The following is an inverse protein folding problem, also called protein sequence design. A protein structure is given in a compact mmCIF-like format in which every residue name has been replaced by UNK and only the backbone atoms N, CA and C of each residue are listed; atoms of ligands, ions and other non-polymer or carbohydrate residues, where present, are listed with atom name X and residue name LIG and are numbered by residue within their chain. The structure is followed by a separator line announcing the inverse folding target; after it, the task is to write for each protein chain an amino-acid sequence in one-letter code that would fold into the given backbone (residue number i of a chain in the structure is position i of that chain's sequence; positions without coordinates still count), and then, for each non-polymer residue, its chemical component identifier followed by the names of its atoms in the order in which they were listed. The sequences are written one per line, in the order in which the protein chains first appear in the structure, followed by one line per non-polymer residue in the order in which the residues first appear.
data_IF_694735656777
#
_entry.id   IF_694735656777
#
_cell.length_a   1.000
_cell.length_b   1.000
_cell.length_c   1.000
_cell.angle_alpha   90.00
_cell.angle_beta   90.00
_cell.angle_gamma   90.00
#
_symmetry.space_group_name_H-M   'P 1'
#
loop_
_entity.id
_entity.type
_entity.pdbx_description
1 polymer ?
#
# COMPACT_ATOMS: atom_id res chain seq x y z
N UNK A 1 22.35 -28.74 3.71
CA UNK A 1 21.78 -28.76 3.15
C UNK A 1 20.69 -27.22 2.59
N UNK A 2 20.37 -27.11 1.32
CA UNK A 2 19.45 -25.59 0.68
C UNK A 2 18.30 -25.50 1.29
N UNK A 3 17.96 -23.86 1.92
CA UNK A 3 16.74 -23.77 1.98
C UNK A 3 16.10 -22.81 1.14
N UNK A 4 14.86 -23.45 0.54
CA UNK A 4 14.36 -22.93 -0.90
C UNK A 4 13.80 -21.51 -0.23
N UNK A 5 13.40 -20.36 -0.36
CA UNK A 5 12.58 -19.12 -0.28
C UNK A 5 11.48 -18.60 -1.28
N UNK A 6 10.55 -18.96 -1.16
CA UNK A 6 9.36 -18.71 -2.26
C UNK A 6 9.11 -17.28 -1.26
N UNK A 7 9.34 -16.14 -2.08
CA UNK A 7 8.52 -14.91 -2.34
C UNK A 7 7.09 -14.94 -3.08
N UNK A 8 6.10 -14.64 -2.19
CA UNK A 8 4.85 -14.28 -2.98
C UNK A 8 4.52 -13.09 -3.75
N UNK A 9 4.69 -13.12 -5.25
CA UNK A 9 4.53 -11.66 -5.37
C UNK A 9 4.29 -11.59 -6.89
N UNK A 10 2.82 -11.29 -7.04
CA UNK A 10 2.33 -10.66 -7.82
C UNK A 10 2.60 -9.17 -8.38
N UNK A 11 1.96 -9.03 -10.06
CA UNK A 11 2.18 -8.07 -10.59
C UNK A 11 0.45 -7.75 -11.03
N UNK A 12 0.48 -6.63 -10.35
CA UNK A 12 -1.30 -6.45 -10.41
C UNK A 12 -1.17 -4.36 -10.67
N UNK A 13 -2.26 -3.93 -11.57
CA UNK A 13 -2.75 -2.89 -11.75
C UNK A 13 -3.29 -2.28 -10.49
N UNK A 14 -2.70 -1.09 -9.72
CA UNK A 14 -3.70 -0.57 -8.36
C UNK A 14 -4.03 1.02 -8.88
N UNK A 15 -5.69 1.31 -8.69
CA UNK A 15 -6.08 2.62 -8.31
C UNK A 15 -5.41 3.20 -7.31
N UNK A 16 -4.65 4.18 -7.46
CA UNK A 16 -3.90 5.30 -6.02
C UNK A 16 -4.09 6.24 -6.20
N UNK A 17 -4.37 6.34 -4.73
CA UNK A 17 -4.57 7.68 -4.14
C UNK A 17 -3.36 8.52 -3.20
N UNK A 18 -3.35 9.23 -2.15
CA UNK A 18 -2.68 9.79 -1.61
C UNK A 18 -3.74 10.32 -0.27
N UNK A 19 -3.21 10.11 1.13
CA UNK A 19 -4.12 11.03 2.09
C UNK A 19 -2.86 11.36 3.19
N UNK A 20 -3.16 12.47 3.60
CA UNK A 20 -2.31 13.31 4.46
C UNK A 20 -3.21 13.27 6.15
N UNK A 21 -4.34 12.43 6.42
CA UNK A 21 -4.74 12.02 7.67
C UNK A 21 -3.16 12.13 8.92
N UNK A 22 -3.41 12.58 10.11
CA UNK A 22 -2.68 12.09 11.24
C UNK A 22 -3.42 11.52 12.31
N UNK A 23 -2.32 10.56 12.87
CA UNK A 23 -2.87 9.56 14.12
C UNK A 23 -2.37 8.04 13.72
N UNK A 24 -3.09 7.10 14.44
CA UNK A 24 -2.98 6.04 14.72
C UNK A 24 -3.66 5.16 13.40
N UNK A 25 -2.70 4.32 12.80
CA UNK A 25 -3.11 3.58 11.71
C UNK A 25 -4.01 2.16 12.18
N UNK A 26 -4.67 1.70 11.43
CA UNK A 26 -5.43 0.43 11.83
C UNK A 26 -4.45 -0.85 12.06
N UNK A 27 -3.14 -1.02 11.85
CA UNK A 27 -2.29 -1.41 12.28
C UNK A 27 -1.43 -1.13 13.74
N UNK A 28 -1.57 0.01 14.55
CA UNK A 28 -1.25 0.45 15.52
C UNK A 28 -0.23 1.35 15.57
N UNK A 29 0.22 1.42 14.16
CA UNK A 29 1.02 2.62 14.17
C UNK A 29 0.62 3.74 13.76
N UNK A 30 1.68 4.74 14.36
CA UNK A 30 1.13 6.28 14.34
C UNK A 30 1.66 6.52 12.59
N UNK A 31 1.01 7.42 11.62
CA UNK A 31 1.53 7.72 10.46
C UNK A 31 2.66 8.13 10.01
N UNK A 32 3.46 7.50 8.95
CA UNK A 32 4.30 8.43 8.71
C UNK A 32 5.24 8.14 7.12
N UNK A 33 5.98 8.72 6.58
CA UNK A 33 6.33 8.21 5.09
C UNK A 33 6.81 6.73 4.65
N UNK A 34 6.39 6.19 4.12
CA UNK A 34 6.76 4.89 3.56
C UNK A 34 5.32 3.85 4.03
N UNK A 35 4.46 4.26 4.31
CA UNK A 35 3.03 3.67 4.61
C UNK A 35 1.92 3.77 3.98
N UNK A 36 1.34 2.76 3.62
CA UNK A 36 -0.13 3.20 2.54
C UNK A 36 -0.72 2.07 3.52
N UNK A 37 -2.65 2.48 3.11
CA UNK A 37 -3.58 2.10 3.17
C UNK A 37 -4.18 1.01 2.02
N UNK A 38 -4.65 -0.26 2.19
CA UNK A 38 -4.67 -1.48 0.93
C UNK A 38 -5.75 -2.10 1.98
N UNK A 39 -6.91 -2.60 1.52
CA UNK A 39 -8.50 -3.58 1.97
C UNK A 39 -7.88 -5.07 1.59
N UNK A 40 -8.30 -4.92 0.01
CA UNK A 40 -7.73 -6.11 -0.58
C UNK A 40 -7.49 -6.28 -2.11
N UNK A 41 -6.97 -7.16 -2.52
CA UNK A 41 -5.70 -6.99 -3.75
C UNK A 41 -6.26 -8.44 -4.51
N UNK A 42 -7.47 -8.46 -5.91
CA UNK A 42 -7.77 -9.36 -6.36
C UNK A 42 -9.00 -10.22 -5.43
N UNK A 43 -9.36 -9.45 -4.84
CA UNK A 43 -10.45 -9.93 -3.94
C UNK A 43 -10.22 -10.58 -2.44
N UNK A 44 -9.02 -10.51 -2.05
CA UNK A 44 -8.31 -11.33 -0.93
C UNK A 44 -7.62 -10.28 0.07
N UNK A 45 -8.12 -10.19 1.20
CA UNK A 45 -7.45 -9.31 2.16
C UNK A 45 -6.20 -9.56 2.32
N UNK A 46 -5.20 -7.93 2.12
CA UNK A 46 -3.74 -7.83 2.24
C UNK A 46 -3.61 -7.95 3.69
N UNK A 47 -2.38 -8.86 4.02
CA UNK A 47 -2.20 -8.67 5.57
C UNK A 47 -1.02 -7.33 5.80
N UNK A 48 -1.12 -6.76 6.73
CA UNK A 48 0.02 -6.10 7.50
C UNK A 48 1.29 -6.17 6.86
N UNK A 49 2.00 -5.33 6.44
CA UNK A 49 3.42 -5.80 6.69
C UNK A 49 3.93 -6.35 4.83
N UNK A 50 2.40 -6.61 4.03
CA UNK A 50 2.83 -6.92 2.74
C UNK A 50 3.22 -5.49 2.17
N UNK A 51 4.65 -5.79 1.45
CA UNK A 51 5.17 -4.85 0.36
C UNK A 51 4.31 -4.45 -0.95
N UNK A 52 3.99 -3.15 -1.25
CA UNK A 52 3.77 -2.42 -2.06
C UNK A 52 4.86 -1.09 -2.77
N UNK A 53 5.45 -2.04 -4.38
CA UNK A 53 6.59 -1.78 -4.83
C UNK A 53 5.83 -0.85 -6.01
N UNK A 54 5.93 0.29 -6.43
CA UNK A 54 5.57 1.21 -7.08
C UNK A 54 6.73 1.36 -8.69
N UNK A 55 6.13 1.75 -10.01
CA UNK A 55 6.97 1.26 -10.67
C UNK A 55 8.58 2.52 -10.63
N UNK A 56 8.21 3.41 -9.49
CA UNK A 56 9.63 4.19 -9.60
C UNK A 56 10.41 3.03 -8.81
N UNK A 57 9.71 2.02 -8.12
CA UNK A 57 10.92 1.44 -7.36
C UNK A 57 10.89 1.56 -5.62
N UNK A 58 9.40 2.86 -5.42
CA UNK A 58 9.53 2.89 -3.94
C UNK A 58 9.12 2.00 -3.13
N UNK A 59 9.37 1.62 -2.54
CA UNK A 59 8.85 0.14 -1.10
C UNK A 59 7.86 0.86 -0.21
N UNK A 60 6.24 0.50 -0.65
CA UNK A 60 5.79 1.32 0.77
C UNK A 60 5.20 -0.54 1.21
N UNK A 61 4.83 -0.46 2.89
CA UNK A 61 4.38 -0.96 3.65
C UNK A 61 3.30 -1.14 3.75
N UNK A 62 2.14 -1.95 4.00
CA UNK A 62 0.97 -1.47 4.24
C UNK A 62 0.35 -2.11 5.98
N UNK A 63 0.40 -0.87 6.24
CA UNK A 63 -0.64 -0.18 7.60
C UNK A 63 -1.40 0.16 8.01
N UNK A 64 -2.09 0.57 7.28
CA UNK A 64 -3.52 1.46 7.08
C UNK A 64 -4.79 0.67 6.30
N UNK A 65 -5.84 1.02 6.44
CA UNK A 65 -7.44 0.35 6.11
C UNK A 65 -7.92 1.26 6.03
N UNK A 66 -8.69 0.71 4.45
CA UNK A 66 -10.18 1.87 4.28
C UNK A 66 -10.81 1.58 4.97
N UNK A 67 -11.17 0.62 5.30
CA UNK A 67 -12.38 0.59 6.24
C UNK A 67 -13.42 -0.08 5.45
N UNK A 68 -13.84 0.22 4.62
CA UNK A 68 -14.76 -0.57 3.68
C UNK A 68 -14.84 -1.77 2.74
N UNK A 69 -13.38 -2.49 2.57
CA UNK A 69 -12.93 -3.42 2.07
C UNK A 69 -12.90 -3.03 0.44
N UNK A 70 -12.35 -2.17 0.29
CA UNK A 70 -12.16 -1.76 -1.07
C UNK A 70 -11.15 -2.60 -2.07
N UNK A 71 -11.44 -2.90 -3.11
CA UNK A 71 -10.87 -3.99 -3.54
C UNK A 71 -9.28 -3.25 -5.15
N UNK A 72 -8.14 -3.76 -4.71
CA UNK A 72 -7.18 -3.24 -5.76
C UNK A 72 -7.39 -1.56 -5.84
N UNK A 73 -7.04 -0.97 -4.79
CA UNK A 73 -6.97 0.51 -4.55
C UNK A 73 -5.70 0.72 -3.54
N UNK A 74 -4.91 1.46 -3.63
CA UNK A 74 -3.66 2.04 -2.49
C UNK A 74 -4.02 3.49 -2.17
N UNK A 75 -4.36 3.11 -1.07
CA UNK A 75 -4.12 4.75 -0.35
C UNK A 75 -2.34 4.85 0.18
N UNK A 76 -1.83 6.11 -0.32
CA UNK A 76 -0.01 6.68 -0.13
C UNK A 76 -0.39 7.64 0.71
N UNK A 77 0.42 7.42 1.74
CA UNK A 77 0.00 8.15 3.27
C UNK A 77 1.28 9.39 2.66
N UNK A 78 0.62 10.70 3.05
CA UNK A 78 2.01 12.16 2.57
C UNK A 78 1.82 12.97 3.69
N UNK A 79 2.78 13.23 3.78
CA UNK A 79 3.17 14.37 4.72
C UNK A 79 2.16 15.66 4.54
N UNK A 80 2.06 16.00 3.45
CA UNK A 80 1.18 17.11 3.56
C UNK A 80 -0.03 17.60 2.08
N UNK A 81 -1.03 18.11 2.49
CA UNK A 81 -2.10 18.43 1.74
C UNK A 81 -1.66 18.39 0.02
N UNK A 82 -0.91 19.37 -0.02
CA UNK A 82 -0.42 19.88 -1.19
C UNK A 82 0.25 18.84 -2.05
N UNK A 83 0.88 17.97 -1.07
CA UNK A 83 1.62 16.31 -1.85
C UNK A 83 0.60 15.74 -2.18
N UNK A 84 -0.60 15.59 -1.55
CA UNK A 84 -1.82 14.44 -1.88
C UNK A 84 -3.02 14.91 -3.22
N UNK A 85 -2.87 16.42 -3.46
CA UNK A 85 -3.11 17.08 -4.36
C UNK A 85 -2.67 17.03 -5.64
N UNK A 86 -1.41 17.19 -5.35
CA UNK A 86 -0.21 16.96 -6.29
C UNK A 86 -0.17 15.62 -7.04
N UNK A 87 -0.21 14.97 -6.24
CA UNK A 87 -0.29 13.52 -6.49
C UNK A 87 -0.96 12.89 -7.16
N UNK A 88 -2.72 13.28 -7.13
CA UNK A 88 -4.29 13.18 -7.59
C UNK A 88 -4.57 11.71 -7.20
N UNK A 89 -5.07 11.21 -8.67
CA UNK A 89 -5.32 9.71 -8.78
C UNK A 89 -4.59 9.22 -9.81
N UNK A 90 -4.46 8.31 -9.68
CA UNK A 90 -3.22 7.11 -10.50
C UNK A 90 -3.34 5.76 -10.89
N UNK A 91 -3.70 4.84 -11.99
CA UNK A 91 -3.63 3.97 -12.13
C UNK A 91 -1.90 3.24 -12.11
N UNK A 92 -1.57 2.42 -11.43
CA UNK A 92 -0.31 2.12 -11.16
C UNK A 92 0.02 0.95 -11.41
N UNK A 93 0.80 0.32 -12.00
CA UNK A 93 1.54 -1.24 -12.11
C UNK A 93 2.08 -1.49 -11.13
N UNK A 94 2.30 -2.28 -9.94
CA UNK A 94 2.73 -2.52 -8.82
C UNK A 94 3.20 -3.80 -8.93
N UNK A 95 3.81 -3.87 -7.90
CA UNK A 95 4.69 -5.70 -7.91
C UNK A 95 3.74 -5.53 -5.88
N UNK A 96 3.21 -6.59 -5.86
CA UNK A 96 3.09 -7.11 -4.45
C UNK A 96 3.70 -8.23 -3.95
N UNK A 97 3.92 -7.92 -2.82
CA UNK A 97 5.05 -9.02 -2.24
C UNK A 97 4.29 -8.96 -0.60
N UNK A 98 4.27 -10.33 0.04
CA UNK A 98 3.58 -10.81 0.81
C UNK A 98 4.61 -10.99 1.95
N UNK A 99 3.85 -10.42 3.16
CA UNK A 99 5.70 -10.37 4.70
C UNK A 99 6.20 -12.22 4.85
#
# INVERSE_FOLDING_TARGET
MGRLFSILAIIVTLECTAYCDRGITASGEYVHDGICAVDRINGVLVPFNTKIILPNGKVLIVKDRFGAGHNNHLDIWMASESACWEFGRRNLVCKVELP
#
